data_IF_724939724315
#
_entry.id   IF_724939724315
#
_cell.length_a   1.000
_cell.length_b   1.000
_cell.length_c   1.000
_cell.angle_alpha   90.00
_cell.angle_beta   90.00
_cell.angle_gamma   90.00
#
_symmetry.space_group_name_H-M   'P 1'
#
loop_
_entity.id
_entity.type
_entity.pdbx_description
1 polymer ?
#
# COMPACT_ATOMS: atom_id res chain seq x y z
N UNK A 1 14.82 -16.71 12.46
CA UNK A 1 13.82 -15.77 12.15
C UNK A 1 13.55 -16.19 10.70
N UNK A 2 12.17 -16.17 10.46
CA UNK A 2 11.62 -16.16 9.17
C UNK A 2 10.52 -15.33 8.71
N UNK A 3 10.89 -14.75 7.53
CA UNK A 3 9.91 -13.82 6.81
C UNK A 3 9.28 -14.65 5.36
N UNK A 4 8.02 -14.97 5.22
CA UNK A 4 7.68 -15.92 4.19
C UNK A 4 6.64 -14.54 3.48
N UNK A 5 6.62 -14.34 2.27
CA UNK A 5 5.46 -13.84 1.65
C UNK A 5 4.50 -14.65 0.53
N UNK A 6 3.50 -14.50 0.62
CA UNK A 6 2.22 -15.14 -0.04
C UNK A 6 2.06 -14.06 -1.31
N UNK A 7 2.16 -13.78 -2.23
CA UNK A 7 1.63 -13.03 -3.27
C UNK A 7 0.87 -13.81 -4.54
N UNK A 8 0.58 -13.07 -5.17
CA UNK A 8 -0.51 -14.01 -6.31
C UNK A 8 -2.19 -12.81 -6.71
N UNK A 9 -3.06 -13.39 -7.79
CA UNK A 9 -3.79 -13.04 -7.73
C UNK A 9 -4.90 -13.51 -7.03
N UNK A 10 -6.04 -12.43 -6.57
CA UNK A 10 -7.30 -12.65 -5.85
C UNK A 10 -8.08 -14.15 -5.78
N UNK A 11 -8.67 -15.32 -4.90
CA UNK A 11 -9.24 -15.67 -5.19
C UNK A 11 -8.65 -17.21 -5.54
N UNK A 12 -7.32 -17.10 -5.58
CA UNK A 12 -5.99 -18.21 -5.44
C UNK A 12 -5.58 -19.07 -4.39
N UNK A 13 -6.51 -19.59 -3.15
CA UNK A 13 -6.12 -19.91 -1.93
C UNK A 13 -5.20 -19.18 -0.82
N UNK A 14 -4.28 -17.82 -1.26
CA UNK A 14 -3.30 -17.47 -0.57
C UNK A 14 -3.68 -17.41 0.77
N UNK A 15 -4.98 -17.11 1.63
CA UNK A 15 -5.52 -16.63 2.47
C UNK A 15 -5.40 -18.42 3.45
N UNK A 16 -5.64 -19.18 2.87
CA UNK A 16 -6.28 -20.80 3.64
C UNK A 16 -4.39 -21.08 3.52
N UNK A 17 -3.93 -20.77 2.57
CA UNK A 17 -2.51 -21.35 2.70
C UNK A 17 -1.55 -20.22 3.71
N UNK A 18 -1.68 -19.31 4.02
CA UNK A 18 -1.31 -18.62 5.18
C UNK A 18 -1.30 -18.95 6.41
N UNK A 19 -2.55 -19.28 6.58
CA UNK A 19 -3.41 -19.97 7.57
C UNK A 19 -2.82 -21.39 7.73
N UNK A 20 -2.71 -22.15 7.03
CA UNK A 20 -1.99 -23.58 7.23
C UNK A 20 -0.69 -23.36 7.26
N UNK A 21 0.29 -22.57 6.96
CA UNK A 21 1.32 -22.05 7.23
C UNK A 21 1.56 -21.82 8.41
N UNK A 22 0.79 -20.97 8.79
CA UNK A 22 1.35 -20.39 10.10
C UNK A 22 0.75 -21.29 11.08
N UNK A 23 -0.06 -22.09 11.09
CA UNK A 23 -0.52 -22.93 12.21
C UNK A 23 1.07 -24.12 12.31
N UNK A 24 1.34 -24.64 11.33
CA UNK A 24 2.44 -25.05 11.19
C UNK A 24 3.51 -24.81 11.95
N UNK A 25 3.96 -23.39 11.81
CA UNK A 25 5.16 -22.74 11.86
C UNK A 25 5.01 -22.11 13.28
N UNK A 26 3.68 -22.28 13.82
CA UNK A 26 3.51 -21.16 14.99
C UNK A 26 3.96 -19.49 14.72
N UNK A 27 3.31 -19.55 13.52
CA UNK A 27 3.57 -18.15 12.87
C UNK A 27 2.48 -17.26 13.28
N UNK A 28 2.56 -15.85 12.92
CA UNK A 28 1.70 -14.64 12.79
C UNK A 28 1.18 -14.62 10.96
N UNK A 29 0.16 -14.32 10.35
CA UNK A 29 -0.26 -13.92 9.40
C UNK A 29 0.12 -12.04 9.52
N UNK A 30 0.24 -11.59 8.62
CA UNK A 30 0.47 -9.95 8.12
C UNK A 30 0.05 -9.76 6.76
N UNK A 31 -1.47 -8.81 6.93
CA UNK A 31 -2.16 -8.75 5.80
C UNK A 31 -1.21 -7.51 4.82
N UNK A 32 -1.42 -8.33 3.25
CA UNK A 32 -1.14 -6.99 2.49
C UNK A 32 -1.85 -6.73 1.32
N UNK A 33 -3.25 -6.53 1.81
CA UNK A 33 -4.21 -6.22 0.56
C UNK A 33 -4.82 -5.29 1.30
N UNK A 34 -5.39 -3.77 0.71
CA UNK A 34 -5.27 -2.49 1.00
C UNK A 34 -6.18 -2.43 1.14
N UNK A 35 -7.46 -3.20 0.64
CA UNK A 35 -9.53 -3.61 1.04
C UNK A 35 -9.29 -4.29 2.73
N UNK A 36 -8.38 -5.12 3.02
CA UNK A 36 -8.94 -5.54 4.10
C UNK A 36 -8.07 -4.55 5.12
N UNK A 37 -7.46 -3.95 5.01
CA UNK A 37 -6.98 -3.08 6.34
C UNK A 37 -8.59 -2.30 6.60
N UNK A 38 -9.48 -2.20 6.16
CA UNK A 38 -11.25 -1.58 6.57
C UNK A 38 -12.17 -2.41 7.24
N UNK A 39 -12.28 -1.76 8.43
CA UNK A 39 -13.48 -2.88 9.09
C UNK A 39 -14.63 -2.65 8.28
N UNK A 40 -15.33 -3.72 8.35
CA UNK A 40 -16.83 -3.77 7.54
C UNK A 40 -16.86 -4.17 6.29
N UNK A 41 -15.35 -3.83 5.68
CA UNK A 41 -15.35 -4.65 4.30
C UNK A 41 -15.02 -5.96 4.02
N UNK A 42 -15.89 -6.85 4.91
CA UNK A 42 -15.68 -8.30 4.53
C UNK A 42 -16.45 -8.81 3.14
N UNK A 43 -17.32 -8.80 2.57
CA UNK A 43 -18.15 -8.88 1.52
C UNK A 43 -16.86 -8.61 0.44
N UNK A 44 -16.87 -9.53 -0.59
CA UNK A 44 -15.77 -8.99 -1.90
C UNK A 44 -14.46 -8.62 -2.10
N UNK A 45 -14.17 -9.07 -0.27
CA UNK A 45 -12.50 -8.43 -0.20
C UNK A 45 -12.06 -9.82 0.37
N UNK A 46 -12.34 -11.00 -0.08
CA UNK A 46 -12.03 -12.26 0.52
C UNK A 46 -10.93 -12.28 1.62
N UNK A 47 -11.87 -11.87 2.79
CA UNK A 47 -11.53 -11.47 3.97
C UNK A 47 -11.87 -12.51 5.11
N UNK A 48 -10.87 -12.89 5.52
CA UNK A 48 -11.30 -14.25 6.58
C UNK A 48 -11.96 -14.31 7.79
N UNK A 49 -13.57 -14.84 7.73
CA UNK A 49 -13.86 -14.86 9.44
C UNK A 49 -12.67 -15.30 10.51
N UNK A 50 -13.20 -14.70 11.52
CA UNK A 50 -12.65 -14.87 12.73
C UNK A 50 -12.44 -16.97 12.84
N UNK A 51 -13.37 -17.74 12.76
CA UNK A 51 -13.31 -18.45 12.67
C UNK A 51 -11.93 -19.80 11.66
N UNK A 52 -11.88 -18.95 10.08
CA UNK A 52 -11.52 -19.54 9.23
C UNK A 52 -9.93 -18.84 9.29
N UNK A 53 -10.03 -18.42 10.51
CA UNK A 53 -8.23 -17.91 10.87
C UNK A 53 -7.67 -18.73 11.93
N UNK A 54 -8.81 -19.61 12.65
CA UNK A 54 -8.17 -20.82 13.28
C UNK A 54 -7.45 -20.54 14.55
N UNK A 55 -7.49 -18.91 14.86
CA UNK A 55 -6.85 -18.70 15.82
C UNK A 55 -5.76 -17.79 15.58
N UNK A 56 -5.48 -18.48 14.64
CA UNK A 56 -4.30 -17.57 14.09
C UNK A 56 -4.43 -15.82 14.19
N UNK A 57 -3.20 -15.30 14.82
CA UNK A 57 -2.88 -13.79 15.04
C UNK A 57 -2.58 -13.79 13.58
N UNK A 58 -4.08 -12.22 13.55
CA UNK A 58 -3.46 -11.49 12.06
C UNK A 58 -3.42 -10.03 12.15
N UNK A 59 -2.24 -9.34 11.85
CA UNK A 59 -1.98 -8.25 11.63
C UNK A 59 -2.50 -7.49 10.49
N UNK A 60 -2.70 -6.34 10.58
CA UNK A 60 -3.10 -5.15 9.50
C UNK A 60 -4.72 -5.79 9.05
N UNK A 61 -5.43 -6.29 9.53
CA UNK A 61 -6.69 -6.63 9.15
C UNK A 61 -7.53 -5.20 10.00
N UNK A 62 -8.83 -4.83 9.90
CA UNK A 62 -9.75 -4.06 10.31
C UNK A 62 -9.45 -3.02 11.16
N UNK A 63 -8.19 -2.48 10.63
CA UNK A 63 -7.03 -1.16 11.32
C UNK A 63 -8.35 0.03 11.09
N UNK A 64 -8.32 0.22 9.84
CA UNK A 64 -8.91 1.46 9.58
C UNK A 64 -10.64 1.90 9.23
N UNK A 65 -10.96 2.89 9.59
CA UNK A 65 -12.13 3.42 8.99
C UNK A 65 -12.33 3.17 8.30
N UNK A 66 -13.61 3.12 7.21
CA UNK A 66 -13.86 3.71 5.66
C UNK A 66 -13.65 4.95 5.45
N UNK A 67 -13.83 5.79 7.02
CA UNK A 67 -13.29 7.51 6.83
C UNK A 67 -12.17 7.60 6.97
N UNK A 68 -11.35 7.16 7.01
CA UNK A 68 -9.78 6.80 6.78
C UNK A 68 -9.75 6.83 5.65
N UNK A 69 -8.08 7.35 5.38
CA UNK A 69 -7.50 6.80 3.73
C UNK A 69 -6.06 6.20 4.59
N UNK A 70 -6.20 4.84 3.29
CA UNK A 70 -5.45 4.24 3.45
C UNK A 70 -4.04 4.66 3.23
N UNK A 71 -2.82 4.95 3.86
CA UNK A 71 -1.53 5.00 3.14
C UNK A 71 -0.37 4.16 3.11
N UNK A 72 0.40 3.78 1.74
CA UNK A 72 1.09 3.19 1.10
C UNK A 72 2.21 3.15 2.59
N UNK A 73 2.78 4.36 2.88
CA UNK A 73 3.85 4.64 3.76
C UNK A 73 3.46 4.51 5.26
N UNK A 74 2.24 4.65 5.75
CA UNK A 74 1.95 4.47 7.03
C UNK A 74 2.29 2.40 7.09
N UNK A 75 1.03 2.41 5.94
CA UNK A 75 1.45 0.67 5.87
C UNK A 75 2.92 0.45 6.12
N UNK A 76 3.77 0.80 5.54
CA UNK A 76 5.51 -0.19 5.28
C UNK A 76 5.88 0.32 7.00
N UNK A 77 5.60 1.37 7.82
CA UNK A 77 5.98 1.82 8.85
C UNK A 77 5.22 0.72 9.83
N UNK A 78 4.10 0.55 9.86
CA UNK A 78 3.47 -0.39 10.70
C UNK A 78 3.97 -1.75 10.55
N UNK A 79 3.79 -2.57 9.07
CA UNK A 79 3.74 -3.87 8.90
C UNK A 79 5.63 -4.01 8.87
N UNK A 80 6.49 -3.22 8.87
CA UNK A 80 8.05 -3.43 8.89
C UNK A 80 8.04 -3.67 10.95
N UNK A 81 7.41 -2.92 11.48
CA UNK A 81 7.28 -2.68 12.71
C UNK A 81 6.92 -4.11 13.34
N UNK A 82 5.89 -4.28 13.13
CA UNK A 82 5.09 -5.66 13.65
C UNK A 82 6.03 -6.79 12.86
N UNK A 83 6.47 -6.76 11.50
CA UNK A 83 7.81 -7.73 10.81
C UNK A 83 9.24 -8.17 12.42
N UNK A 84 9.52 -7.03 12.96
CA UNK A 84 10.43 -7.02 13.11
C UNK A 84 10.60 -7.26 14.74
N UNK A 85 9.19 -6.92 15.40
CA UNK A 85 8.83 -7.54 16.63
C UNK A 85 8.69 -9.17 16.54
N UNK A 86 7.97 -9.70 15.67
CA UNK A 86 7.66 -10.90 15.58
C UNK A 86 9.31 -11.76 15.48
N UNK A 87 10.17 -11.37 14.48
CA UNK A 87 11.33 -12.16 13.89
C UNK A 87 12.42 -11.79 15.17
N UNK A 88 12.11 -10.65 16.57
CA UNK A 88 13.16 -10.66 17.53
C UNK A 88 12.34 -11.59 18.49
N UNK A 89 11.06 -12.12 18.20
CA UNK A 89 10.38 -13.07 19.39
C UNK A 89 10.98 -14.28 18.69
N UNK A 90 11.80 -14.67 17.83
CA UNK A 90 11.69 -15.79 16.95
C UNK A 90 10.22 -16.12 16.44
N UNK A 91 9.29 -15.44 16.22
CA UNK A 91 8.04 -16.16 15.59
C UNK A 91 8.06 -15.47 14.41
N UNK A 92 7.82 -16.64 13.24
CA UNK A 92 7.45 -16.91 11.89
C UNK A 92 6.78 -15.70 11.45
N UNK A 93 7.12 -14.60 10.71
CA UNK A 93 6.01 -13.95 9.95
C UNK A 93 5.88 -13.69 8.83
N UNK A 94 4.36 -14.33 8.51
CA UNK A 94 3.86 -14.74 6.95
C UNK A 94 3.12 -13.36 6.43
N UNK A 95 3.73 -12.81 5.37
CA UNK A 95 2.29 -11.74 4.91
C UNK A 95 2.30 -11.90 3.47
N UNK A 96 1.04 -11.87 3.77
CA UNK A 96 -0.36 -12.73 2.44
C UNK A 96 -1.08 -11.42 1.84
N UNK A 97 -1.11 -11.33 1.15
CA UNK A 97 -1.38 -10.29 -0.01
C UNK A 97 -1.73 -10.12 -1.12
N UNK A 98 -2.64 -9.54 -2.41
CA UNK A 98 -2.37 -8.99 -3.42
C UNK A 98 -1.91 -7.68 -4.08
N UNK A 99 -1.81 -6.46 -3.05
CA UNK A 99 -1.19 -5.60 -2.95
C UNK A 99 -0.13 -5.25 -3.41
N UNK A 100 0.56 -5.34 -4.32
CA UNK A 100 1.56 -5.35 -4.69
C UNK A 100 3.04 -4.49 -4.36
N UNK A 101 2.00 -3.06 -4.75
CA UNK A 101 2.79 -1.59 -3.84
C UNK A 101 3.16 -2.04 -2.41
N UNK A 102 2.07 -2.65 -1.82
CA UNK A 102 2.40 -2.70 -0.58
C UNK A 102 3.39 -4.28 -0.21
N UNK A 103 3.23 -5.01 -0.97
CA UNK A 103 4.84 -6.24 -0.81
C UNK A 103 5.99 -5.73 -0.91
N UNK A 104 6.18 -4.58 -2.18
CA UNK A 104 6.87 -3.83 -2.98
C UNK A 104 7.90 -2.86 -1.23
N UNK A 105 6.51 -2.29 -0.55
CA UNK A 105 6.99 -1.11 0.50
C UNK A 105 7.58 -2.21 2.03
N UNK A 106 7.37 -3.79 1.69
CA UNK A 106 7.70 -4.38 2.89
C UNK A 106 9.43 -4.75 2.70
N UNK A 107 9.63 -4.96 1.48
CA UNK A 107 10.58 -5.93 1.15
C UNK A 107 11.81 -5.32 0.18
N UNK A 108 11.58 -4.07 -0.19
CA UNK A 108 12.30 -3.12 -0.96
C UNK A 108 12.18 -2.09 -0.12
N UNK A 109 13.35 -1.15 -0.57
CA UNK A 109 13.81 0.16 0.37
C UNK A 109 13.17 1.78 -0.40
N UNK A 110 11.70 1.19 -0.89
CA UNK A 110 10.85 2.33 -1.08
C UNK A 110 10.88 3.82 0.08
N UNK A 111 11.37 4.41 -0.42
CA UNK A 111 11.03 5.89 0.02
C UNK A 111 9.61 6.50 -0.38
N UNK A 112 8.69 6.91 1.00
CA UNK A 112 7.84 7.55 0.35
C UNK A 112 7.71 9.21 0.23
N UNK A 113 7.91 10.27 -0.84
CA UNK A 113 7.87 11.71 -0.25
C UNK A 113 6.68 11.95 0.99
N UNK A 114 6.41 12.46 1.52
CA UNK A 114 5.49 13.54 2.36
C UNK A 114 4.48 13.97 1.38
N UNK A 115 3.23 13.96 1.71
CA UNK A 115 1.87 14.26 1.27
C UNK A 115 1.15 15.68 2.19
N UNK A 116 1.24 16.68 1.10
CA UNK A 116 0.33 17.56 2.17
C UNK A 116 -1.14 17.51 1.45
N UNK A 117 -2.17 17.40 2.41
CA UNK A 117 -3.45 17.18 1.59
C UNK A 117 -3.94 18.92 0.98
N UNK A 118 -3.68 19.98 1.45
CA UNK A 118 -3.80 21.18 1.14
C UNK A 118 -3.12 21.63 -0.29
N UNK A 119 -2.09 20.96 -0.26
CA UNK A 119 -1.16 20.81 -1.77
C UNK A 119 -1.68 20.37 -2.72
N UNK A 120 -2.05 19.27 -2.24
CA UNK A 120 -2.92 17.87 -3.35
C UNK A 120 -4.25 18.58 -4.00
N UNK A 121 -4.91 19.27 -2.78
CA UNK A 121 -6.27 19.54 -3.33
C UNK A 121 -6.21 20.93 -3.86
N UNK A 122 -4.92 21.62 -3.83
CA UNK A 122 -5.26 22.46 -5.26
C UNK A 122 -4.77 22.57 -6.29
N UNK A 123 -3.44 21.51 -6.47
CA UNK A 123 -2.86 20.87 -7.26
C UNK A 123 -4.46 19.95 -8.28
N UNK A 124 -5.60 19.23 -7.77
CA UNK A 124 -6.38 18.60 -7.89
C UNK A 124 -7.53 19.36 -8.99
N UNK A 125 -7.71 20.85 -7.83
CA UNK A 125 -8.43 21.46 -8.37
C UNK A 125 -8.07 22.33 -9.60
N UNK A 126 -6.61 22.19 -9.95
CA UNK A 126 -5.95 23.11 -10.50
C UNK A 126 -6.41 21.98 -12.51
N UNK A 127 -6.34 20.88 -11.74
CA UNK A 127 -6.50 19.78 -12.90
C UNK A 127 -8.09 19.69 -13.45
N UNK A 128 -8.54 19.86 -12.52
CA UNK A 128 -10.29 20.12 -13.15
C UNK A 128 -10.17 21.41 -13.64
N UNK A 129 -9.83 22.57 -13.06
CA UNK A 129 -9.74 23.57 -14.67
C UNK A 129 -9.23 23.67 -15.43
N UNK A 130 -8.10 23.48 -15.69
CA UNK A 130 -6.71 23.61 -16.47
C UNK A 130 -7.01 22.23 -17.48
N UNK A 131 -7.91 20.90 -17.20
CA UNK A 131 -7.40 19.76 -18.14
C UNK A 131 -6.16 18.88 -18.03
N UNK A 132 -6.65 17.93 -17.68
CA UNK A 132 -5.53 17.02 -17.83
C UNK A 132 -4.19 17.08 -18.62
N UNK A 133 -4.07 17.89 -19.54
CA UNK A 133 -3.10 18.10 -21.20
C UNK A 133 -2.43 19.00 -20.60
N UNK A 134 -2.76 20.27 -19.88
CA UNK A 134 -2.32 21.39 -19.56
C UNK A 134 -1.41 21.01 -18.23
N UNK A 135 -1.72 19.87 -17.05
CA UNK A 135 -1.41 19.70 -16.22
C UNK A 135 0.09 18.58 -16.33
N UNK A 136 -0.06 17.75 -17.55
CA UNK A 136 0.85 16.78 -17.71
C UNK A 136 1.69 17.45 -18.56
N UNK A 137 1.36 18.42 -19.36
CA UNK A 137 2.75 19.41 -20.00
C UNK A 137 3.55 20.10 -19.20
N UNK A 138 3.23 20.75 -17.65
CA UNK A 138 3.74 21.14 -16.46
C UNK A 138 4.21 20.33 -15.93
N UNK A 139 4.25 18.73 -15.46
CA UNK A 139 4.94 17.93 -15.23
C UNK A 139 5.98 17.43 -16.38
N UNK A 140 5.59 17.45 -17.61
CA UNK A 140 6.69 17.14 -18.41
C UNK A 140 7.98 18.23 -18.50
N UNK A 141 7.39 19.45 -18.15
CA UNK A 141 8.15 20.79 -18.40
C UNK A 141 9.30 20.63 -16.45
N UNK A 142 9.16 20.04 -15.53
CA UNK A 142 9.38 20.24 -14.14
C UNK A 142 10.01 18.77 -14.08
N UNK A 143 9.31 17.38 -14.67
CA UNK A 143 10.29 16.55 -14.97
C UNK A 143 9.78 15.48 -15.90
N UNK A 144 10.79 15.49 -16.94
CA UNK A 144 10.38 15.27 -18.43
C UNK A 144 10.58 13.38 -18.19
N UNK A 145 10.89 12.66 -17.74
CA UNK A 145 10.85 11.62 -17.16
C UNK A 145 9.74 10.77 -16.15
N UNK A 146 9.17 11.67 -15.47
CA UNK A 146 8.13 11.01 -14.59
C UNK A 146 6.77 11.36 -16.26
N UNK A 147 6.90 12.15 -16.47
CA UNK A 147 5.40 12.79 -17.98
C UNK A 147 6.04 11.39 -18.86
N UNK A 148 7.12 10.68 -19.45
CA UNK A 148 7.33 9.86 -20.26
C UNK A 148 6.46 8.43 -19.67
N UNK A 149 6.24 8.43 -18.04
CA UNK A 149 6.01 7.32 -17.80
C UNK A 149 4.81 7.31 -17.04
N UNK A 150 4.08 8.08 -16.78
CA UNK A 150 2.67 8.32 -16.51
C UNK A 150 1.18 8.96 -17.84
N UNK A 151 0.56 8.25 -17.79
CA UNK A 151 0.10 8.45 -19.14
C UNK A 151 -0.81 9.98 -18.94
N UNK A 152 -1.15 11.23 -19.56
CA UNK A 152 -2.15 12.32 -19.32
C UNK A 152 -3.39 11.55 -18.70
N UNK A 153 -3.88 10.96 -19.07
CA UNK A 153 -5.24 10.55 -18.71
C UNK A 153 -5.17 9.81 -17.10
N UNK A 154 -4.18 9.39 -16.64
CA UNK A 154 -3.87 9.43 -15.07
C UNK A 154 -3.69 10.30 -14.37
N UNK A 155 -4.88 11.46 -14.47
CA UNK A 155 -4.57 12.83 -13.59
C UNK A 155 -3.97 12.72 -12.28
N UNK A 156 -4.71 11.36 -11.23
CA UNK A 156 -4.26 11.46 -9.94
C UNK A 156 -2.92 11.19 -10.18
N UNK A 157 -2.37 10.72 -10.82
CA UNK A 157 -0.64 10.35 -10.42
C UNK A 157 -0.15 11.40 -11.23
N UNK A 158 -0.50 12.24 -12.34
CA UNK A 158 -0.05 13.61 -12.54
C UNK A 158 -0.03 14.64 -11.44
N UNK A 159 -1.01 14.78 -10.83
CA UNK A 159 -1.33 15.12 -9.31
C UNK A 159 -0.34 15.16 -8.03
N UNK A 160 -0.48 13.96 -8.14
CA UNK A 160 0.47 13.47 -7.00
C UNK A 160 2.04 13.83 -7.22
N UNK A 161 2.39 13.62 -8.74
CA UNK A 161 3.83 13.93 -9.15
C UNK A 161 3.73 14.81 -8.43
N UNK A 162 3.10 16.18 -9.28
CA UNK A 162 3.42 17.86 -9.37
C UNK A 162 3.39 17.78 -7.44
N UNK A 163 2.58 17.07 -6.35
CA UNK A 163 2.90 17.37 -5.46
C UNK A 163 4.29 17.28 -4.82
N UNK A 164 4.52 15.98 -5.29
CA UNK A 164 5.99 15.80 -4.59
C UNK A 164 6.78 17.00 -5.26
N UNK A 165 6.62 17.63 -6.54
CA UNK A 165 8.18 18.23 -6.75
C UNK A 165 7.33 19.62 -6.35
N UNK A 166 6.46 20.23 -5.73
CA UNK A 166 6.25 21.37 -5.03
C UNK A 166 6.55 21.12 -3.64
N UNK A 167 6.23 20.10 -2.92
CA UNK A 167 7.08 20.29 -1.47
C UNK A 167 8.47 19.66 -1.61
N UNK A 168 9.25 18.85 -2.06
CA UNK A 168 10.35 18.70 -2.09
C UNK A 168 11.20 19.56 -2.90
N UNK A 169 10.80 20.32 -3.93
CA UNK A 169 11.24 20.83 -5.14
C UNK A 169 12.83 20.01 -5.54
N UNK A 170 11.94 19.03 -6.04
CA UNK A 170 13.01 18.06 -6.71
C UNK A 170 12.21 16.81 -7.49
N UNK A 171 12.67 16.48 -8.40
CA UNK A 171 11.91 15.80 -9.57
C UNK A 171 11.07 14.50 -8.70
N UNK A 172 10.15 14.29 -9.44
CA UNK A 172 9.33 13.25 -8.84
C UNK A 172 10.28 11.45 -9.19
N UNK A 173 10.46 11.40 -9.86
CA UNK A 173 11.99 10.02 -10.46
C UNK A 173 13.31 10.84 -9.64
N UNK A 174 13.44 11.21 -8.88
CA UNK A 174 14.97 11.87 -8.39
C UNK A 174 14.93 10.48 -7.01
#
# INVERSE_FOLDING_TARGET
MTLIVICGATATGKSDLAVELATRLKGHVINADSMQLYKGMDIGTAKLSREERKGIPHHLIDVLSVKEEASVAQYQIDARSIIDQLLEQSIPAIVVGGTGLYIKAILDDLNFPDTDPEVRAKIAHQAEELGAEVMHGRLAHLDPAAAAAIPKENVRRVVRALEVIELTGRPYTA
#
